data_IF_116596420841
#
_entry.id   IF_116596420841
#
_cell.length_a   1.000
_cell.length_b   1.000
_cell.length_c   1.000
_cell.angle_alpha   90.00
_cell.angle_beta   90.00
_cell.angle_gamma   90.00
#
_symmetry.space_group_name_H-M   'P 1'
#
loop_
_entity.id
_entity.type
_entity.pdbx_description
1 polymer ?
#
# COMPACT_ATOMS: atom_id res chain seq x y z
N UNK A 1 8.50 -7.92 18.68
CA UNK A 1 7.76 -7.17 17.75
C UNK A 1 8.54 -6.52 16.24
N UNK A 2 8.05 -7.17 15.04
CA UNK A 2 8.96 -7.45 14.46
C UNK A 2 7.97 -5.44 13.73
N UNK A 3 8.72 -4.38 13.41
CA UNK A 3 8.15 -3.24 13.11
C UNK A 3 8.22 -3.01 11.86
N UNK A 4 6.92 -2.91 11.17
CA UNK A 4 7.05 -2.78 9.86
C UNK A 4 7.08 -1.50 9.83
N UNK A 5 8.12 -0.93 9.10
CA UNK A 5 8.21 0.40 8.09
C UNK A 5 7.94 0.47 7.04
N UNK A 6 6.60 1.50 6.55
CA UNK A 6 6.70 2.06 5.75
C UNK A 6 7.04 3.34 5.40
N UNK A 7 8.15 3.45 4.16
CA UNK A 7 8.65 4.52 4.21
C UNK A 7 7.82 5.18 2.87
N UNK A 8 7.08 6.33 2.93
CA UNK A 8 6.09 6.82 1.54
C UNK A 8 6.79 8.22 1.26
N UNK A 9 7.70 8.16 0.33
CA UNK A 9 8.63 9.02 -0.46
C UNK A 9 10.22 8.50 -0.28
N UNK A 10 10.48 8.25 -1.41
CA UNK A 10 12.19 8.90 -2.22
C UNK A 10 12.49 8.48 -3.29
N UNK A 11 12.68 9.37 -3.85
CA UNK A 11 12.18 9.75 -5.40
C UNK A 11 11.03 10.05 -5.59
N UNK A 12 11.20 11.38 -6.08
CA UNK A 12 9.57 11.75 -6.87
C UNK A 12 8.12 12.74 -5.35
N UNK A 13 8.79 13.52 -5.22
CA UNK A 13 7.55 14.74 -3.70
C UNK A 13 6.01 14.07 -4.15
N UNK A 14 5.75 13.84 -4.58
CA UNK A 14 4.17 13.62 -5.54
C UNK A 14 3.54 11.92 -4.74
N UNK A 15 4.22 11.29 -4.39
CA UNK A 15 2.56 10.31 -3.49
C UNK A 15 2.88 10.81 -2.24
N UNK A 16 4.07 11.30 -1.06
CA UNK A 16 3.97 11.78 0.30
C UNK A 16 3.54 12.75 0.71
N UNK A 17 3.22 13.85 -0.11
CA UNK A 17 2.29 14.87 -0.37
C UNK A 17 0.97 14.74 -0.47
N UNK A 18 0.36 13.77 -1.40
CA UNK A 18 -0.66 13.73 -1.85
C UNK A 18 -1.13 12.36 -0.93
N UNK A 19 -0.37 11.76 0.14
CA UNK A 19 -0.78 10.69 1.35
C UNK A 19 -1.42 12.02 2.34
N UNK A 20 -0.13 12.82 2.61
CA UNK A 20 -0.84 13.73 3.69
C UNK A 20 -2.13 14.65 3.47
N UNK A 21 -2.11 15.27 2.44
CA UNK A 21 -3.32 15.87 1.75
C UNK A 21 -4.59 15.25 1.72
N UNK A 22 -4.44 14.38 1.31
CA UNK A 22 -5.72 13.21 1.62
C UNK A 22 -6.41 12.74 3.35
N UNK A 23 -5.24 12.63 4.08
CA UNK A 23 -5.35 12.30 4.95
C UNK A 23 -5.49 13.60 6.19
N UNK A 24 -5.45 14.60 5.83
CA UNK A 24 -5.36 15.80 6.40
C UNK A 24 -7.37 16.55 5.51
N UNK A 25 -7.24 16.69 4.72
CA UNK A 25 -8.69 16.13 3.85
C UNK A 25 -9.98 15.82 4.29
N UNK A 26 -9.30 14.26 4.63
CA UNK A 26 -10.15 13.48 5.28
C UNK A 26 -10.62 13.55 6.69
N UNK A 27 -9.70 14.27 7.48
CA UNK A 27 -9.63 14.41 8.71
C UNK A 27 -10.74 15.42 9.19
N UNK A 28 -10.53 16.74 8.16
CA UNK A 28 -11.35 18.07 7.83
C UNK A 28 -12.78 17.45 7.43
N UNK A 29 -12.96 16.44 6.53
CA UNK A 29 -14.34 16.15 6.30
C UNK A 29 -15.74 16.55 6.73
N UNK A 30 -16.67 17.31 7.09
CA UNK A 30 -17.82 17.02 7.93
C UNK A 30 -18.39 16.11 7.31
N UNK A 31 -18.64 15.31 6.22
CA UNK A 31 -19.50 14.52 5.68
C UNK A 31 -19.47 13.34 6.38
N UNK A 32 -20.07 12.79 7.29
CA UNK A 32 -19.88 11.55 8.17
C UNK A 32 -21.26 11.07 8.08
N UNK A 33 -21.58 10.11 7.92
CA UNK A 33 -22.47 9.52 8.75
C UNK A 33 -22.39 9.04 10.50
N UNK A 34 -21.67 9.00 10.68
CA UNK A 34 -20.76 8.47 11.89
C UNK A 34 -21.00 9.84 13.32
N UNK A 35 -21.29 9.33 14.60
CA UNK A 35 -21.52 10.42 15.40
C UNK A 35 -20.46 11.56 15.48
N UNK A 36 -20.98 13.13 16.01
CA UNK A 36 -19.66 13.59 16.45
C UNK A 36 -19.07 13.52 17.13
N UNK A 37 -19.17 12.39 18.19
CA UNK A 37 -17.91 11.96 18.74
C UNK A 37 -16.90 10.99 18.16
N UNK A 38 -17.42 10.46 17.35
CA UNK A 38 -16.75 9.22 16.76
C UNK A 38 -15.62 10.26 15.23
N UNK A 39 -16.33 11.32 14.76
CA UNK A 39 -15.86 12.24 14.17
C UNK A 39 -14.52 13.07 15.30
N UNK A 40 -14.43 13.45 16.28
CA UNK A 40 -13.65 14.16 16.66
C UNK A 40 -12.79 13.03 17.47
N UNK A 41 -13.08 11.94 17.94
CA UNK A 41 -11.93 10.71 18.52
C UNK A 41 -11.29 11.00 17.17
N UNK A 42 -11.72 10.78 15.92
CA UNK A 42 -10.70 9.82 14.56
C UNK A 42 -9.98 11.20 14.16
N UNK A 43 -10.31 12.92 14.46
CA UNK A 43 -10.09 13.88 14.28
C UNK A 43 -8.71 13.68 15.20
N UNK A 44 -8.57 14.06 16.43
CA UNK A 44 -7.89 14.02 17.41
C UNK A 44 -6.65 12.93 17.53
N UNK A 45 -6.89 11.32 16.83
CA UNK A 45 -6.07 10.68 16.52
C UNK A 45 -5.42 10.50 15.40
N UNK A 46 -5.91 11.34 14.32
CA UNK A 46 -4.74 11.43 12.94
C UNK A 46 -4.05 12.79 13.58
N UNK A 47 -4.36 13.87 14.11
CA UNK A 47 -3.35 15.14 15.02
C UNK A 47 -2.00 14.59 15.32
N UNK A 48 -2.79 13.58 16.55
CA UNK A 48 -2.06 12.94 17.23
C UNK A 48 -0.52 12.06 16.49
N UNK A 49 -0.89 11.17 15.68
CA UNK A 49 -0.39 10.39 14.95
C UNK A 49 0.62 10.60 13.83
N UNK A 50 -0.53 11.93 13.11
CA UNK A 50 0.18 12.13 11.41
C UNK A 50 0.49 13.44 11.67
N UNK A 51 0.41 14.08 12.62
CA UNK A 51 0.27 16.03 12.83
C UNK A 51 0.84 16.65 14.12
N UNK A 52 2.30 17.06 13.85
CA UNK A 52 2.25 18.04 15.27
C UNK A 52 1.78 19.41 14.97
N UNK A 53 1.30 19.70 16.23
CA UNK A 53 0.63 21.42 15.81
C UNK A 53 2.38 22.20 16.46
N UNK A 54 2.67 23.19 15.67
CA UNK A 54 3.83 24.04 16.02
C UNK A 54 2.91 25.68 16.51
N UNK A 55 2.82 25.78 17.54
CA UNK A 55 2.66 26.91 18.30
C UNK A 55 2.37 28.31 17.98
N UNK A 56 2.83 28.80 16.33
CA UNK A 56 2.98 29.83 16.01
C UNK A 56 2.12 29.62 14.13
N UNK A 57 1.05 30.10 14.38
CA UNK A 57 0.31 30.16 12.81
C UNK A 57 1.35 30.18 11.89
N UNK A 58 1.21 29.62 10.79
CA UNK A 58 1.82 29.41 9.48
C UNK A 58 2.03 28.06 8.74
N UNK A 59 0.91 27.92 7.90
CA UNK A 59 1.60 26.76 6.32
C UNK A 59 1.49 27.69 5.38
N UNK A 60 2.56 27.30 4.59
CA UNK A 60 3.31 27.73 3.21
C UNK A 60 3.64 26.51 2.33
N UNK A 61 2.62 26.53 1.56
CA UNK A 61 2.91 25.76 0.09
C UNK A 61 2.43 25.82 -1.04
N UNK A 62 3.47 26.36 -1.55
CA UNK A 62 3.07 27.09 -2.91
C UNK A 62 3.86 25.80 -4.02
N UNK A 63 3.16 25.67 -4.91
CA UNK A 63 3.66 25.20 -6.32
C UNK A 63 2.06 25.06 -7.04
N UNK A 64 2.54 25.42 -8.40
CA UNK A 64 1.28 25.62 -9.49
C UNK A 64 1.97 24.54 -10.63
N UNK A 65 0.87 23.98 -11.22
CA UNK A 65 1.10 23.06 -12.04
C UNK A 65 1.07 23.61 -13.80
N UNK A 66 1.47 22.74 -14.64
CA UNK A 66 0.78 22.70 -15.92
C UNK A 66 -0.04 21.93 -16.24
N UNK A 67 -0.95 22.06 -17.37
CA UNK A 67 -2.11 21.07 -17.72
C UNK A 67 -1.57 20.41 -18.83
N UNK A 68 -2.24 19.22 -19.28
CA UNK A 68 -2.80 19.21 -20.76
C UNK A 68 -2.85 17.63 -21.25
N UNK A 69 -3.71 16.58 -21.23
CA UNK A 69 -4.30 15.98 -22.36
C UNK A 69 -4.10 14.30 -23.08
N UNK A 70 -4.82 13.49 -22.78
CA UNK A 70 -5.33 12.33 -23.18
C UNK A 70 -4.21 11.55 -23.77
N UNK A 71 -4.96 10.36 -23.97
CA UNK A 71 -5.41 8.97 -23.94
C UNK A 71 -5.26 7.99 -23.24
N UNK A 72 -5.35 6.49 -23.13
CA UNK A 72 -5.94 5.78 -23.12
C UNK A 72 -5.61 4.28 -23.58
N UNK A 73 -6.40 2.74 -23.10
CA UNK A 73 -5.96 1.48 -23.40
C UNK A 73 -4.67 0.57 -23.50
N UNK A 74 -5.25 -0.78 -23.24
CA UNK A 74 -6.70 -1.78 -23.35
C UNK A 74 -5.73 -2.80 -22.46
N UNK A 75 -6.74 -3.49 -21.40
CA UNK A 75 -7.45 -5.28 -22.04
C UNK A 75 -6.12 -5.99 -22.24
N UNK A 76 -6.43 -7.10 -21.64
CA UNK A 76 -6.24 -8.33 -22.12
C UNK A 76 -6.42 -9.72 -21.15
N UNK A 77 -6.46 -10.30 -20.99
CA UNK A 77 -7.42 -11.98 -21.86
C UNK A 77 -7.33 -12.84 -20.49
N UNK A 78 -8.75 -13.53 -20.95
CA UNK A 78 -8.85 -15.07 -19.85
C UNK A 78 -8.09 -16.09 -20.08
N UNK A 79 -8.38 -17.06 -19.40
CA UNK A 79 -8.09 -18.76 -19.25
C UNK A 79 -6.61 -18.88 -18.87
N UNK A 80 -6.40 -18.80 -17.66
CA UNK A 80 -5.42 -19.98 -16.67
C UNK A 80 -6.52 -20.74 -15.72
N UNK A 81 -6.38 -21.64 -15.46
CA UNK A 81 -7.05 -22.39 -14.73
C UNK A 81 -6.71 -21.49 -13.13
N UNK A 82 -7.96 -21.48 -12.42
CA UNK A 82 -7.72 -20.29 -11.10
C UNK A 82 -6.94 -21.08 -10.52
N UNK A 83 -5.49 -21.09 -10.14
CA UNK A 83 -4.66 -20.33 -9.12
C UNK A 83 -5.02 -19.76 -8.68
N UNK A 84 -5.72 -18.74 -7.52
CA UNK A 84 -5.78 -18.11 -6.89
C UNK A 84 -4.42 -17.71 -6.24
N UNK A 85 -4.21 -16.46 -6.40
CA UNK A 85 -3.33 -15.80 -5.60
C UNK A 85 -3.28 -16.17 -4.01
N UNK A 86 -2.38 -16.83 -4.09
CA UNK A 86 -2.94 -17.61 -2.28
C UNK A 86 -2.03 -16.23 -1.22
N UNK A 87 -3.26 -15.82 -0.78
CA UNK A 87 -2.60 -14.51 0.50
C UNK A 87 -2.31 -15.18 2.11
N UNK A 88 -1.65 -14.36 3.00
CA UNK A 88 -0.92 -14.73 4.12
C UNK A 88 -2.03 -14.36 5.15
N UNK A 89 -2.42 -12.55 4.80
CA UNK A 89 -3.59 -12.27 5.02
C UNK A 89 -4.11 -11.23 4.72
N UNK A 90 -5.13 -10.67 4.75
CA UNK A 90 -5.89 -9.66 4.02
C UNK A 90 -6.39 -8.68 5.19
N UNK A 91 -6.76 -7.55 5.08
CA UNK A 91 -7.53 -6.74 5.67
C UNK A 91 -8.11 -5.72 4.96
N UNK A 92 -9.49 -5.76 4.79
CA UNK A 92 -10.10 -5.33 4.41
C UNK A 92 -10.95 -3.88 4.91
N UNK A 93 -10.69 -2.96 4.96
CA UNK A 93 -11.52 -1.34 5.09
C UNK A 93 -12.64 -0.75 4.27
N UNK A 94 -13.45 -1.15 5.03
CA UNK A 94 -15.45 -0.50 4.63
C UNK A 94 -15.67 0.61 5.25
N UNK A 95 -15.58 1.73 4.67
CA UNK A 95 -16.04 3.58 4.84
C UNK A 95 -17.20 3.51 4.19
N UNK A 96 -18.11 4.44 5.16
CA UNK A 96 -19.28 4.94 4.61
C UNK A 96 -20.55 4.24 4.77
N UNK A 97 -21.71 4.21 4.06
CA UNK A 97 -23.20 3.99 4.60
C UNK A 97 -23.26 2.53 4.11
N UNK A 98 -24.42 2.05 5.68
CA UNK A 98 -24.74 0.33 5.33
C UNK A 98 -23.27 -0.67 5.77
N UNK A 99 -22.20 -0.42 6.19
CA UNK A 99 -20.91 -1.22 6.19
C UNK A 99 -21.05 -2.51 6.95
N UNK A 100 -22.21 -2.27 7.80
CA UNK A 100 -22.29 -3.59 8.60
C UNK A 100 -23.39 -4.67 7.47
N UNK A 101 -24.22 -4.14 6.56
CA UNK A 101 -24.43 -4.99 5.49
C UNK A 101 -23.89 -5.10 4.97
N UNK A 102 -23.13 -5.22 4.68
CA UNK A 102 -21.68 -5.67 3.23
C UNK A 102 -21.33 -6.91 3.50
N UNK A 103 -21.79 -7.66 2.70
CA UNK A 103 -21.61 -9.19 2.47
C UNK A 103 -19.76 -8.92 2.40
N UNK A 104 -19.26 -9.53 3.23
CA UNK A 104 -17.55 -10.40 3.17
C UNK A 104 -17.86 -11.69 2.89
N UNK A 105 -18.24 -12.71 2.85
CA UNK A 105 -18.14 -13.58 2.22
C UNK A 105 -17.50 -14.31 1.48
N UNK A 106 -17.25 -13.95 0.36
CA UNK A 106 -16.07 -14.38 -0.79
C UNK A 106 -14.87 -13.86 -0.10
N UNK A 107 -14.63 -12.83 0.53
CA UNK A 107 -13.34 -12.56 0.72
C UNK A 107 -12.73 -13.95 1.90
N UNK A 108 -13.49 -14.27 2.72
CA UNK A 108 -13.57 -15.23 3.87
C UNK A 108 -13.36 -16.67 3.19
N UNK A 109 -13.05 -17.05 1.70
CA UNK A 109 -13.20 -18.53 1.19
C UNK A 109 -11.46 -18.93 1.74
N UNK A 110 -11.57 -19.61 2.45
CA UNK A 110 -10.12 -20.72 2.90
C UNK A 110 -9.48 -21.30 1.45
N UNK A 111 -9.94 -21.19 0.46
CA UNK A 111 -8.93 -20.94 -0.83
C UNK A 111 -8.11 -19.85 -1.43
N UNK A 112 -8.32 -19.06 -0.87
CA UNK A 112 -7.84 -17.85 -0.80
C UNK A 112 -6.44 -17.86 0.07
N UNK A 113 -6.32 -18.81 1.02
CA UNK A 113 -5.18 -18.32 1.98
C UNK A 113 -4.39 -19.26 2.68
N UNK A 114 -3.36 -19.26 2.78
CA UNK A 114 -2.59 -20.34 3.22
C UNK A 114 -2.99 -21.18 4.22
N UNK A 115 -2.66 -22.43 4.26
CA UNK A 115 -3.18 -23.66 4.73
C UNK A 115 -2.78 -23.84 6.39
N UNK A 116 -1.87 -23.08 6.56
CA UNK A 116 -1.09 -22.83 7.86
C UNK A 116 -1.39 -21.57 8.90
N UNK A 117 -2.10 -20.80 8.47
CA UNK A 117 -2.54 -19.41 9.31
C UNK A 117 -3.70 -20.05 9.75
N UNK A 118 -3.85 -19.71 10.66
CA UNK A 118 -5.94 -19.70 10.90
C UNK A 118 -6.57 -18.95 10.34
N UNK A 119 -7.39 -18.64 10.34
CA UNK A 119 -8.53 -18.35 9.19
C UNK A 119 -9.03 -16.95 10.13
N UNK A 120 -8.75 -16.63 11.12
CA UNK A 120 -9.27 -15.98 12.73
C UNK A 120 -8.02 -14.69 12.27
N UNK A 121 -6.55 -15.25 11.41
CA UNK A 121 -5.62 -14.64 11.64
C UNK A 121 -5.88 -13.78 10.04
N UNK A 122 -5.85 -15.04 9.33
CA UNK A 122 -5.95 -14.88 7.67
C UNK A 122 -6.57 -13.60 7.05
N UNK A 123 -8.16 -13.24 7.97
CA UNK A 123 -8.90 -12.63 7.69
C UNK A 123 -9.41 -10.86 8.49
N UNK A 124 -8.76 -9.59 8.21
CA UNK A 124 -9.47 -9.15 9.24
C UNK A 124 -10.07 -7.95 8.59
N UNK A 125 -11.28 -7.36 9.22
CA UNK A 125 -12.30 -6.28 8.54
C UNK A 125 -12.42 -4.96 9.71
N UNK A 126 -11.97 -4.01 9.08
CA UNK A 126 -12.46 -2.65 9.62
C UNK A 126 -13.38 -2.15 8.95
N UNK A 127 -14.20 -1.04 9.79
CA UNK A 127 -15.53 -0.59 9.47
C UNK A 127 -15.94 0.52 9.97
N UNK A 128 -15.87 1.36 8.73
CA UNK A 128 -16.30 2.95 9.84
C UNK A 128 -17.57 3.76 9.14
N UNK A 129 -18.27 4.23 9.42
CA UNK A 129 -19.69 4.73 9.07
C UNK A 129 -19.16 5.83 8.63
N UNK A 130 -18.04 6.44 8.50
CA UNK A 130 -17.58 7.77 8.01
C UNK A 130 -16.92 7.48 6.67
N UNK A 131 -17.79 8.60 5.57
CA UNK A 131 -17.82 8.45 4.49
C UNK A 131 -16.13 9.16 4.03
N UNK A 132 -15.73 8.61 2.59
CA UNK A 132 -14.15 9.04 2.20
C UNK A 132 -14.14 9.21 0.92
N UNK A 133 -13.49 10.79 0.73
CA UNK A 133 -12.95 10.72 -0.62
C UNK A 133 -13.98 11.53 -1.57
N UNK A 134 -15.34 12.36 -0.94
CA UNK A 134 -16.74 11.86 -1.31
C UNK A 134 -17.17 10.82 -1.92
N UNK A 135 -17.05 9.76 -1.86
CA UNK A 135 -17.87 8.52 -1.96
C UNK A 135 -18.24 8.41 -0.67
N UNK A 136 -20.21 7.89 -1.00
CA UNK A 136 -20.98 7.47 -0.19
C UNK A 136 -20.52 6.29 0.31
N UNK A 137 -19.75 4.95 -0.30
CA UNK A 137 -19.52 4.12 0.03
C UNK A 137 -17.95 3.61 -0.27
N UNK A 138 -16.95 3.31 0.30
CA UNK A 138 -15.61 3.17 -0.31
C UNK A 138 -15.20 1.54 0.70
N UNK A 139 -14.36 0.86 -0.39
CA UNK A 139 -13.89 -0.39 0.11
C UNK A 139 -11.90 -0.44 -0.22
N UNK A 140 -11.50 -1.04 0.92
CA UNK A 140 -9.76 -1.09 0.27
C UNK A 140 -9.45 -2.46 1.41
N UNK A 141 -9.08 -2.52 0.12
CA UNK A 141 -8.37 -4.21 0.32
C UNK A 141 -6.23 -4.50 0.59
N UNK A 142 -5.90 -4.54 1.60
CA UNK A 142 -4.29 -4.57 1.80
C UNK A 142 -4.45 -6.21 1.89
N UNK A 143 -3.81 -6.21 0.86
CA UNK A 143 -3.57 -7.87 0.60
C UNK A 143 -1.68 -8.27 0.74
N UNK A 144 -1.66 -9.07 1.99
CA UNK A 144 -0.26 -9.66 1.60
C UNK A 144 -0.02 -11.14 0.65
N UNK A 145 -0.09 -10.99 -0.21
CA UNK A 145 0.42 -12.64 -1.19
C UNK A 145 1.05 -12.43 -1.53
N UNK A 146 1.09 -13.36 -2.53
CA UNK A 146 2.17 -13.94 -4.31
C UNK A 146 2.01 -12.73 -4.63
N UNK A 147 0.77 -11.98 -5.19
CA UNK A 147 0.23 -10.70 -6.27
C UNK A 147 1.95 -10.32 -6.50
N UNK A 148 2.72 -10.08 -5.68
CA UNK A 148 4.06 -9.32 -5.55
C UNK A 148 5.29 -9.99 -6.65
N UNK A 149 5.35 -11.38 -6.54
CA UNK A 149 5.91 -12.79 -6.92
C UNK A 149 6.69 -12.42 -7.69
N UNK A 150 5.82 -11.76 -9.06
CA UNK A 150 6.46 -11.99 -10.63
C UNK A 150 6.67 -10.02 -10.32
N UNK A 151 6.51 -9.22 -10.59
CA UNK A 151 6.69 -7.76 -10.42
C UNK A 151 8.38 -7.97 -9.86
N UNK A 152 8.40 -8.47 -8.54
CA UNK A 152 9.66 -8.62 -7.96
C UNK A 152 10.89 -9.65 -8.37
N UNK A 153 10.01 -11.07 -9.29
CA UNK A 153 11.19 -11.81 -10.25
C UNK A 153 11.65 -10.87 -11.48
N UNK A 154 10.95 -10.05 -11.83
CA UNK A 154 11.22 -9.35 -13.24
C UNK A 154 12.35 -8.25 -12.59
N UNK A 155 12.13 -7.54 -11.31
CA UNK A 155 13.22 -6.30 -11.14
C UNK A 155 14.39 -6.96 -10.66
N UNK A 156 14.44 -7.94 -9.79
CA UNK A 156 15.41 -8.97 -9.82
C UNK A 156 16.41 -9.31 -11.29
N UNK A 157 15.52 -9.97 -11.79
CA UNK A 157 16.53 -10.42 -13.51
C UNK A 157 17.09 -9.32 -14.48
N UNK A 158 15.89 -7.86 -14.09
CA UNK A 158 16.64 -7.03 -14.77
C UNK A 158 17.68 -6.22 -14.00
N UNK A 159 17.33 -6.37 -12.25
CA UNK A 159 18.75 -5.48 -11.77
C UNK A 159 20.25 -6.62 -11.79
N UNK A 160 19.60 -7.73 -11.47
CA UNK A 160 20.92 -9.10 -11.97
C UNK A 160 21.97 -8.93 -13.13
N UNK A 161 20.56 -8.85 -14.36
CA UNK A 161 21.44 -9.11 -15.68
C UNK A 161 22.39 -7.40 -16.09
N UNK A 162 21.75 -5.76 -14.94
CA UNK A 162 22.36 -4.82 -15.71
C UNK A 162 23.86 -5.08 -14.41
N UNK A 163 23.49 -5.59 -13.43
CA UNK A 163 25.21 -5.99 -12.29
C UNK A 163 25.91 -6.98 -13.28
N UNK A 164 25.43 -7.82 -14.12
CA UNK A 164 26.41 -9.00 -14.86
C UNK A 164 27.30 -8.08 -15.51
N UNK A 165 26.47 -7.06 -16.56
CA UNK A 165 27.18 -6.24 -17.16
C UNK A 165 27.63 -5.29 -16.83
N UNK A 166 28.59 -5.59 -15.50
CA UNK A 166 28.73 -4.23 -15.14
C UNK A 166 27.96 -2.59 -15.26
N UNK A 167 27.12 -2.83 -15.24
CA UNK A 167 26.49 -1.48 -15.61
C UNK A 167 26.42 -0.68 -14.49
N UNK A 168 26.93 0.83 -14.58
CA UNK A 168 26.53 1.65 -13.83
C UNK A 168 27.09 1.15 -12.29
N UNK A 169 28.07 -0.22 -11.78
CA UNK A 169 28.51 -0.19 -10.83
C UNK A 169 29.19 0.76 -10.36
N UNK A 170 30.11 1.51 -10.77
CA UNK A 170 31.40 2.41 -10.84
C UNK A 170 30.81 3.35 -9.87
N UNK A 171 29.70 4.06 -10.85
CA UNK A 171 28.58 5.08 -9.73
C UNK A 171 28.11 5.18 -8.14
N UNK A 172 27.87 3.69 -8.14
CA UNK A 172 27.74 3.38 -6.82
C UNK A 172 28.76 3.22 -5.54
N UNK A 173 29.75 2.77 -6.47
CA UNK A 173 31.18 2.42 -5.54
C UNK A 173 32.05 3.53 -5.53
N UNK A 174 31.57 4.82 -6.45
CA UNK A 174 31.60 6.02 -5.60
C UNK A 174 31.19 6.68 -4.42
N UNK A 175 29.83 6.62 -4.20
CA UNK A 175 28.95 6.61 -3.11
C UNK A 175 29.27 5.77 -1.72
N UNK A 176 30.23 4.51 -1.67
CA UNK A 176 30.71 3.78 -0.82
C UNK A 176 29.71 2.39 -1.05
N UNK A 177 28.69 2.17 -1.92
CA UNK A 177 28.09 0.73 -2.40
C UNK A 177 29.36 -0.01 -2.96
N UNK A 178 28.94 -1.29 -2.72
CA UNK A 178 30.36 -2.14 -2.85
C UNK A 178 29.75 -3.46 -3.74
N UNK A 179 30.33 -4.04 -4.57
CA UNK A 179 29.72 -5.05 -5.42
C UNK A 179 28.91 -5.73 -4.14
N UNK A 180 29.63 -6.38 -3.11
CA UNK A 180 29.02 -7.18 -1.76
C UNK A 180 27.57 -6.71 -2.13
N UNK A 181 27.25 -5.52 -1.63
CA UNK A 181 25.67 -5.18 -1.18
C UNK A 181 25.27 -5.19 -2.62
N UNK A 182 25.08 -5.50 -3.53
CA UNK A 182 24.01 -5.36 -4.45
C UNK A 182 23.91 -7.17 -4.26
N UNK A 183 24.94 -8.03 -3.97
CA UNK A 183 24.99 -9.61 -4.07
C UNK A 183 24.25 -9.89 -2.66
N UNK A 184 24.41 -9.10 -1.71
CA UNK A 184 23.32 -9.57 -0.59
C UNK A 184 21.83 -8.96 -1.20
N UNK A 185 21.68 -7.97 -1.33
CA UNK A 185 20.60 -7.34 -1.98
C UNK A 185 19.47 -8.50 -2.75
N UNK A 186 20.27 -9.01 -4.12
CA UNK A 186 19.83 -9.82 -4.80
C UNK A 186 19.05 -11.21 -3.49
N UNK A 187 19.84 -11.89 -3.27
CA UNK A 187 20.03 -13.07 -2.43
C UNK A 187 18.54 -12.70 -0.81
N UNK A 188 18.95 -11.28 -0.89
CA UNK A 188 17.85 -11.18 0.30
C UNK A 188 15.69 -10.93 -0.96
N UNK A 189 16.25 -10.32 -1.68
CA UNK A 189 15.06 -10.00 -2.56
C UNK A 189 14.47 -11.93 -2.89
N UNK A 190 15.10 -12.85 -3.99
CA UNK A 190 15.51 -13.77 -4.40
C UNK A 190 14.85 -14.88 -3.15
N UNK A 191 15.12 -14.38 -2.06
CA UNK A 191 14.61 -15.33 -0.50
C UNK A 191 13.41 -14.85 -0.30
N UNK A 192 12.62 -13.95 -0.19
CA UNK A 192 11.74 -13.05 -0.28
C UNK A 192 10.44 -13.73 -1.51
N UNK A 193 10.94 -13.21 -2.67
CA UNK A 193 10.66 -14.47 -3.51
C UNK A 193 10.30 -15.40 -3.43
N UNK A 194 11.10 -16.47 -3.18
CA UNK A 194 11.11 -18.12 -2.38
C UNK A 194 9.68 -18.27 -1.49
N UNK A 195 10.09 -17.36 -0.89
CA UNK A 195 9.27 -17.47 0.57
C UNK A 195 7.55 -17.33 0.24
N UNK A 196 7.54 -16.37 -0.92
CA UNK A 196 6.03 -16.03 -1.33
C UNK A 196 5.41 -17.24 -2.44
N UNK A 197 6.44 -17.42 -3.13
CA UNK A 197 6.46 -18.66 -4.17
C UNK A 197 5.91 -20.06 -3.34
N UNK A 198 6.04 -20.30 -2.26
CA UNK A 198 6.17 -21.82 -1.09
C UNK A 198 5.31 -21.18 -0.46
N UNK A 199 4.28 -20.42 -0.56
CA UNK A 199 2.45 -19.92 0.14
C UNK A 199 1.96 -20.94 -0.09
#
# INVERSE_FOLDING_TARGET
MSIVTVQLGQCGNQIGFEVFDALFSDSHCPQGLCSKRENEAYQASCKERFFSEEENGGIDWQIRPPLSGLPALSKMSTNKEFHFNTSIANLVILRGKDVHNADLGAFKDPALYTSWLEPVHAFNVWKTQRAFSKYEKSAALVSNSQFLVKPLDVIVGKAWNMFASKAYIHQYTKYGIEEEDFLESFTLLEQVIASYCNL
#
